data_IF_275373647187
#
_entry.id   IF_275373647187
#
_cell.length_a   1.000
_cell.length_b   1.000
_cell.length_c   1.000
_cell.angle_alpha   90.00
_cell.angle_beta   90.00
_cell.angle_gamma   90.00
#
_symmetry.space_group_name_H-M   'P 1'
#
loop_
_entity.id
_entity.type
_entity.pdbx_description
1 polymer ?
#
# COMPACT_ATOMS: atom_id res chain seq x y z
N UNK A 1 -3.52 7.25 16.15
CA UNK A 1 -3.16 6.18 15.82
C UNK A 1 -3.77 5.13 17.10
N UNK A 2 -4.17 4.10 16.52
CA UNK A 2 -4.76 2.82 17.43
C UNK A 2 -3.89 2.21 18.21
N UNK A 3 -2.47 2.23 17.05
CA UNK A 3 -1.66 1.78 17.90
C UNK A 3 0.19 2.01 17.09
N UNK A 4 0.62 1.68 17.88
CA UNK A 4 2.13 2.71 17.52
C UNK A 4 3.23 1.58 17.45
N UNK A 5 4.17 1.78 17.01
CA UNK A 5 5.46 0.70 16.61
C UNK A 5 5.19 -0.58 16.32
N UNK A 6 4.22 -0.41 15.23
CA UNK A 6 4.40 -1.97 14.14
C UNK A 6 5.74 -2.75 13.68
N UNK A 7 6.96 -1.61 13.55
CA UNK A 7 7.59 -2.18 12.66
C UNK A 7 9.05 -1.14 12.91
N UNK A 8 9.70 -1.69 12.72
CA UNK A 8 11.26 -0.67 12.66
C UNK A 8 12.14 -0.72 11.31
N UNK A 9 12.06 -0.09 10.69
CA UNK A 9 13.51 0.27 9.51
C UNK A 9 14.77 0.65 9.74
N UNK A 10 15.74 0.26 9.58
CA UNK A 10 17.43 0.70 10.28
C UNK A 10 17.65 1.19 8.76
N UNK A 11 17.97 2.34 8.18
CA UNK A 11 19.07 2.41 6.99
C UNK A 11 20.39 2.92 7.48
N UNK A 12 21.18 1.83 6.99
CA UNK A 12 22.61 1.43 7.02
C UNK A 12 23.09 2.61 5.87
N UNK A 13 24.72 2.88 5.58
CA UNK A 13 25.00 3.45 4.71
C UNK A 13 25.11 2.72 3.48
N UNK A 14 25.10 1.04 3.60
CA UNK A 14 25.46 0.56 2.70
C UNK A 14 24.36 -0.47 1.98
N UNK A 15 23.77 -0.05 1.25
CA UNK A 15 22.49 -0.73 0.44
C UNK A 15 21.62 -0.11 -0.22
N UNK A 16 20.93 -0.49 -0.86
CA UNK A 16 20.01 0.06 -1.94
C UNK A 16 18.66 -0.48 -0.43
N UNK A 17 17.88 0.59 -0.20
CA UNK A 17 16.74 0.05 0.99
C UNK A 17 15.58 0.03 0.24
N UNK A 18 14.97 -1.38 1.01
CA UNK A 18 13.58 -1.58 0.28
C UNK A 18 12.57 -0.59 1.24
N UNK A 19 12.37 0.77 0.58
CA UNK A 19 11.37 1.61 1.51
C UNK A 19 10.34 0.63 2.48
N UNK A 20 9.52 -0.01 1.92
CA UNK A 20 8.40 -1.03 2.46
C UNK A 20 8.50 -2.58 3.42
N UNK A 21 10.18 -2.84 3.09
CA UNK A 21 10.28 -3.61 4.44
C UNK A 21 11.11 -3.55 5.99
N UNK A 22 9.81 -4.15 6.77
CA UNK A 22 10.25 -3.60 8.28
C UNK A 22 10.19 -4.75 9.58
N UNK A 23 11.35 -4.59 10.08
CA UNK A 23 11.60 -5.95 11.14
C UNK A 23 10.09 -5.53 12.22
N UNK A 24 8.99 -6.45 12.67
CA UNK A 24 8.21 -6.73 13.23
C UNK A 24 8.32 -6.51 14.75
N UNK A 25 7.67 -5.35 15.18
CA UNK A 25 7.78 -5.24 16.19
C UNK A 25 7.41 -5.85 17.57
N UNK A 26 7.72 -5.83 18.82
CA UNK A 26 7.29 -6.72 19.80
C UNK A 26 5.89 -6.99 20.19
N UNK A 27 4.94 -7.86 20.23
CA UNK A 27 3.80 -7.94 20.53
C UNK A 27 2.94 -7.62 19.61
N UNK A 28 3.50 -7.84 17.77
CA UNK A 28 3.24 -7.32 16.74
C UNK A 28 2.69 -8.48 16.37
N UNK A 29 1.64 -8.78 15.53
CA UNK A 29 1.49 -10.44 14.23
C UNK A 29 0.61 -10.17 12.99
N UNK A 30 0.74 -10.82 12.04
CA UNK A 30 0.05 -10.43 11.08
C UNK A 30 -0.54 -11.62 10.69
N UNK A 31 -2.27 -11.27 10.59
CA UNK A 31 -3.26 -12.18 10.75
C UNK A 31 -3.91 -12.00 9.41
N UNK A 32 -4.47 -13.26 8.53
CA UNK A 32 -6.01 -13.22 7.25
C UNK A 32 -6.71 -12.42 7.98
N UNK A 33 -7.74 -12.41 7.21
CA UNK A 33 -9.01 -11.45 7.06
C UNK A 33 -10.17 -12.86 7.70
N UNK A 34 -9.89 -13.75 8.14
CA UNK A 34 -10.11 -14.76 9.07
C UNK A 34 -9.68 -15.51 10.39
N UNK A 35 -8.66 -14.24 10.39
CA UNK A 35 -8.08 -14.30 11.85
C UNK A 35 -6.82 -15.79 11.96
N UNK A 36 -6.51 -15.79 10.79
CA UNK A 36 -5.73 -17.08 11.25
C UNK A 36 -4.00 -16.17 11.27
N UNK A 37 -2.58 -16.93 11.84
CA UNK A 37 -1.71 -16.12 11.37
C UNK A 37 -0.97 -16.29 10.48
N UNK A 38 -0.57 -15.21 9.74
CA UNK A 38 0.08 -15.64 8.43
C UNK A 38 1.60 -16.62 8.63
N UNK A 39 1.87 -17.22 8.19
CA UNK A 39 2.65 -18.22 8.05
C UNK A 39 4.23 -17.53 7.20
N UNK A 40 5.46 -17.17 7.90
CA UNK A 40 6.70 -16.90 7.34
C UNK A 40 6.95 -16.87 6.25
N UNK A 41 7.03 -16.82 5.22
CA UNK A 41 7.52 -16.98 3.57
C UNK A 41 5.93 -17.70 2.69
N UNK A 42 4.76 -17.57 3.06
CA UNK A 42 3.72 -17.98 2.28
C UNK A 42 3.45 -17.05 1.16
N UNK A 43 3.90 -15.42 1.68
CA UNK A 43 4.04 -14.76 0.77
C UNK A 43 2.20 -14.56 0.60
N UNK A 44 1.09 -15.13 1.41
CA UNK A 44 -0.05 -14.73 2.19
C UNK A 44 0.06 -13.06 2.72
N UNK A 45 -1.08 -12.55 1.97
CA UNK A 45 -1.02 -11.29 2.56
C UNK A 45 -1.98 -11.26 3.69
N UNK A 46 -1.66 -10.13 4.99
CA UNK A 46 -2.47 -10.54 5.80
C UNK A 46 -2.23 -8.68 6.87
N UNK A 47 -3.40 -8.40 7.84
CA UNK A 47 -3.17 -7.17 8.86
C UNK A 47 -2.57 -7.36 9.33
N UNK A 48 -1.34 -6.07 9.44
CA UNK A 48 -0.32 -5.74 10.40
C UNK A 48 -1.42 -5.70 11.75
N UNK A 49 -1.13 -6.66 12.85
CA UNK A 49 -1.61 -6.26 14.62
C UNK A 49 -0.85 -6.34 15.72
N UNK A 50 -1.34 -5.18 16.23
CA UNK A 50 -0.28 -4.86 17.51
C UNK A 50 -1.37 -5.67 18.84
N UNK A 51 -0.53 -6.71 19.45
CA UNK A 51 -1.29 -6.52 21.17
C UNK A 51 -0.84 -5.48 22.15
N UNK A 52 -0.88 -6.46 23.43
CA UNK A 52 -0.47 -5.71 24.37
C UNK A 52 -1.48 -4.99 25.11
N UNK A 53 -0.63 -3.29 25.52
CA UNK A 53 -1.54 -2.03 25.91
C UNK A 53 -2.04 -1.49 25.02
N UNK A 54 -3.31 -1.75 24.48
CA UNK A 54 -4.02 -1.32 23.17
C UNK A 54 -5.58 -0.46 23.75
N UNK A 55 -5.93 0.76 22.81
CA UNK A 55 -7.08 1.33 23.27
C UNK A 55 -7.97 -0.14 23.67
N UNK A 56 -9.17 0.57 24.58
CA UNK A 56 -10.28 -0.44 25.11
C UNK A 56 -11.35 0.12 23.57
N UNK A 57 -11.42 1.19 22.52
CA UNK A 57 -12.26 1.26 21.64
C UNK A 57 -12.55 2.34 21.10
N UNK A 58 -13.17 2.62 20.27
CA UNK A 58 -13.54 4.08 19.99
C UNK A 58 -14.72 4.33 20.54
N UNK A 59 -14.86 5.98 21.51
CA UNK A 59 -16.21 6.37 21.85
C UNK A 59 -17.07 6.04 21.04
N UNK A 60 -18.44 5.93 21.89
CA UNK A 60 -19.66 5.94 21.35
C UNK A 60 -19.88 4.61 20.32
N UNK A 61 -18.73 4.41 19.69
CA UNK A 61 -18.53 3.54 17.94
C UNK A 61 -18.53 1.81 18.28
N UNK A 62 -19.61 1.75 18.62
CA UNK A 62 -18.90 -0.06 18.97
C UNK A 62 -18.78 -0.98 17.34
N UNK A 63 -19.34 -0.65 16.78
CA UNK A 63 -18.96 -1.02 14.96
C UNK A 63 -17.45 -0.60 14.73
N UNK A 64 -17.22 0.21 14.75
CA UNK A 64 -15.32 0.54 14.38
C UNK A 64 -14.79 0.02 15.24
N UNK A 65 -15.24 0.07 16.65
CA UNK A 65 -14.05 -0.96 17.49
C UNK A 65 -14.14 -2.27 17.50
N UNK A 66 -15.50 -2.88 16.64
CA UNK A 66 -15.00 -4.38 16.50
C UNK A 66 -14.11 -4.39 15.48
N UNK A 67 -14.19 -3.79 14.33
CA UNK A 67 -13.68 -4.33 13.07
C UNK A 67 -12.44 -3.38 13.36
N UNK A 68 -12.02 -3.01 14.50
CA UNK A 68 -10.37 -2.32 14.67
C UNK A 68 -9.52 -3.19 15.64
N UNK A 69 -10.07 -3.69 16.68
CA UNK A 69 -9.83 -4.41 17.91
C UNK A 69 -10.32 -5.85 17.73
N UNK A 70 -9.13 -6.63 17.43
CA UNK A 70 -9.39 -8.33 17.58
C UNK A 70 -9.58 -8.86 18.69
N UNK A 71 -10.41 -10.14 18.74
CA UNK A 71 -9.54 -11.14 20.07
C UNK A 71 -9.35 -12.06 19.15
N UNK A 72 -8.05 -12.86 19.34
CA UNK A 72 -7.41 -13.73 18.91
C UNK A 72 -6.81 -14.69 19.98
N UNK A 73 -6.67 -15.81 20.28
CA UNK A 73 -6.56 -16.65 21.48
C UNK A 73 -6.86 -15.93 22.32
N UNK A 74 -7.21 -14.94 23.37
CA UNK A 74 -7.24 -14.70 24.20
C UNK A 74 -6.86 -13.39 24.78
N UNK A 75 -6.32 -13.08 23.20
CA UNK A 75 -5.41 -11.61 23.35
C UNK A 75 -6.12 -10.86 22.64
N UNK A 76 -6.05 -9.35 22.94
CA UNK A 76 -7.04 -8.51 22.10
C UNK A 76 -5.50 -7.58 21.61
N UNK A 77 -5.95 -7.40 20.06
CA UNK A 77 -5.07 -6.74 19.07
C UNK A 77 -5.70 -5.65 18.64
N UNK A 78 -5.33 -4.59 18.55
CA UNK A 78 -5.21 -3.30 17.27
C UNK A 78 -4.88 -3.95 16.02
N UNK A 79 -6.02 -3.66 15.24
CA UNK A 79 -5.82 -4.15 13.78
C UNK A 79 -6.44 -2.19 13.05
N UNK A 80 -5.23 -1.56 12.38
CA UNK A 80 -5.71 -0.60 11.88
C UNK A 80 -6.06 -0.70 10.45
N UNK A 81 -5.90 -1.98 9.51
CA UNK A 81 -5.86 -2.01 8.20
C UNK A 81 -5.38 -1.95 7.35
N UNK A 82 -3.81 -1.66 7.90
CA UNK A 82 -2.69 -1.62 7.07
C UNK A 82 -1.82 -2.90 6.77
N UNK A 83 -1.96 -3.52 5.33
CA UNK A 83 -1.98 -5.05 4.92
C UNK A 83 -0.33 -5.26 4.60
N UNK A 84 0.42 -6.66 4.79
CA UNK A 84 1.60 -7.01 4.55
C UNK A 84 1.12 -8.55 4.11
N UNK A 85 2.61 -8.67 3.67
CA UNK A 85 3.26 -10.02 4.02
C UNK A 85 4.35 -10.78 5.08
N UNK A 86 4.37 -11.53 5.35
CA UNK A 86 5.58 -12.17 6.40
C UNK A 86 6.66 -12.60 5.41
N UNK A 87 7.94 -12.33 5.11
CA UNK A 87 8.86 -12.54 4.74
C UNK A 87 9.57 -14.16 5.51
N UNK A 88 10.12 -14.74 4.71
CA UNK A 88 11.02 -15.94 5.76
C UNK A 88 11.35 -15.81 6.38
N UNK A 89 12.53 -14.52 6.76
CA UNK A 89 13.15 -14.39 8.03
C UNK A 89 12.39 -13.47 9.13
N UNK A 90 11.42 -13.55 8.54
CA UNK A 90 10.28 -12.66 9.66
C UNK A 90 10.15 -11.29 9.78
N UNK A 91 10.75 -10.47 8.85
CA UNK A 91 10.64 -9.27 7.94
C UNK A 91 9.17 -9.36 7.40
N UNK A 92 8.23 -7.94 7.72
CA UNK A 92 7.26 -7.49 6.81
C UNK A 92 7.38 -6.92 5.76
N UNK A 93 6.76 -6.81 4.68
CA UNK A 93 6.82 -6.28 3.46
C UNK A 93 5.23 -5.02 3.19
N UNK A 94 5.40 -3.99 3.23
CA UNK A 94 4.14 -3.26 3.86
C UNK A 94 3.30 -3.21 2.16
N UNK A 95 2.12 -3.43 2.35
CA UNK A 95 1.34 -3.50 1.30
C UNK A 95 0.52 -2.10 0.88
N UNK A 96 0.11 -1.70 1.99
CA UNK A 96 -0.62 -1.06 2.24
C UNK A 96 -1.47 -0.83 2.78
N UNK A 97 -2.47 0.20 2.82
CA UNK A 97 -3.86 0.31 3.06
C UNK A 97 -4.74 -0.18 2.52
N UNK A 98 -5.52 -1.88 2.95
CA UNK A 98 -6.50 -2.19 2.52
C UNK A 98 -8.42 -0.92 2.03
N UNK A 99 -8.44 -0.34 2.45
CA UNK A 99 -9.24 0.73 2.06
C UNK A 99 -8.65 1.29 0.44
N UNK A 100 -7.72 1.08 0.13
CA UNK A 100 -7.34 1.94 -1.03
C UNK A 100 -6.76 0.55 -2.35
N UNK A 101 -7.04 -0.63 -1.59
CA UNK A 101 -6.91 -1.88 -2.39
C UNK A 101 -7.50 -1.60 -3.99
N UNK A 102 -7.15 -2.17 -4.98
CA UNK A 102 -7.42 -1.89 -6.06
C UNK A 102 -8.33 -3.41 -6.50
N UNK A 103 -9.34 -3.51 -6.88
CA UNK A 103 -9.94 -4.96 -7.55
C UNK A 103 -9.65 -5.16 -8.64
N UNK A 104 -8.91 -5.46 -9.93
CA UNK A 104 -8.69 -5.81 -10.76
C UNK A 104 -8.75 -6.93 -11.70
N UNK A 105 -10.12 -7.38 -12.52
CA UNK A 105 -10.17 -8.71 -12.54
C UNK A 105 -10.09 -9.64 -11.47
N UNK A 106 -10.54 -9.48 -10.57
CA UNK A 106 -10.39 -10.30 -9.46
C UNK A 106 -9.35 -10.37 -8.34
N UNK A 107 -8.32 -9.57 -9.00
CA UNK A 107 -6.95 -9.96 -7.89
C UNK A 107 -7.03 -8.16 -7.56
N UNK A 108 -6.57 -8.64 -6.04
CA UNK A 108 -6.02 -7.48 -5.10
C UNK A 108 -5.04 -7.12 -5.12
N UNK A 109 -5.06 -5.98 -5.92
CA UNK A 109 -3.77 -4.63 -6.41
C UNK A 109 -3.73 -3.55 -4.71
N UNK A 110 -2.63 -3.35 -4.08
CA UNK A 110 -2.44 -2.75 -3.11
C UNK A 110 -1.37 -1.36 -3.77
N UNK A 111 -1.83 -0.01 -4.38
CA UNK A 111 -1.62 0.85 -5.13
C UNK A 111 0.04 1.00 -4.04
N UNK A 112 0.52 1.13 -2.90
CA UNK A 112 1.64 1.36 -2.34
C UNK A 112 2.65 0.39 -2.73
N UNK A 113 2.82 -0.52 -3.35
CA UNK A 113 3.68 -1.58 -3.41
C UNK A 113 3.70 -1.61 -5.38
N UNK A 114 2.99 -0.68 -6.27
CA UNK A 114 3.25 -0.25 -7.42
C UNK A 114 3.94 0.75 -7.43
N UNK A 115 3.28 1.90 -6.64
CA UNK A 115 4.40 3.20 -6.68
C UNK A 115 5.20 2.92 -5.90
N UNK A 116 5.93 2.32 -5.01
CA UNK A 116 7.27 1.93 -4.12
C UNK A 116 7.91 1.04 -5.80
N UNK A 117 7.46 0.14 -6.83
CA UNK A 117 8.05 0.04 -7.99
C UNK A 117 8.34 0.94 -8.99
N UNK A 118 7.39 2.18 -8.58
CA UNK A 118 7.60 3.20 -9.99
C UNK A 118 8.40 4.30 -9.18
N UNK A 119 8.86 4.22 -8.12
CA UNK A 119 9.89 5.59 -7.74
C UNK A 119 11.20 4.44 -7.52
N UNK A 120 11.61 3.45 -7.30
CA UNK A 120 12.56 2.89 -7.75
C UNK A 120 13.43 3.27 -9.29
N UNK A 121 12.15 3.74 -10.59
CA UNK A 121 12.65 4.32 -11.59
C UNK A 121 13.59 6.15 -11.42
N UNK A 122 14.88 5.78 -11.97
CA UNK A 122 15.67 6.94 -12.11
C UNK A 122 15.41 8.44 -12.15
N UNK A 123 14.11 8.22 -13.42
CA UNK A 123 13.40 9.15 -13.38
C UNK A 123 12.14 10.13 -12.62
N UNK A 124 12.19 8.98 -11.61
CA UNK A 124 10.81 9.50 -10.97
C UNK A 124 10.66 9.65 -9.74
N UNK A 125 10.14 11.25 -8.90
CA UNK A 125 10.26 11.45 -8.10
C UNK A 125 9.58 11.01 -6.87
N UNK A 126 8.26 10.76 -7.64
CA UNK A 126 7.53 10.47 -6.79
C UNK A 126 5.53 9.70 -7.96
N UNK A 127 4.95 8.78 -7.10
CA UNK A 127 4.01 8.09 -7.74
C UNK A 127 3.10 7.65 -6.59
N UNK A 128 1.49 8.09 -6.58
CA UNK A 128 0.80 7.28 -6.77
C UNK A 128 -0.24 6.88 -7.27
N UNK A 129 -0.71 5.54 -6.70
CA UNK A 129 -1.40 5.08 -7.58
C UNK A 129 -3.08 4.91 -7.24
N UNK A 130 -4.32 4.73 -8.29
CA UNK A 130 -5.41 4.86 -8.24
C UNK A 130 -6.24 3.78 -9.27
N UNK A 131 -7.43 2.93 -8.48
CA UNK A 131 -8.19 2.08 -9.32
C UNK A 131 -9.37 3.08 -10.25
N UNK A 132 -9.60 3.13 -10.99
CA UNK A 132 -10.38 3.84 -11.90
C UNK A 132 -11.19 2.55 -12.60
N UNK A 133 -12.69 3.17 -12.66
CA UNK A 133 -13.46 2.59 -13.30
C UNK A 133 -13.19 1.83 -14.38
N UNK A 134 -13.55 0.80 -14.79
CA UNK A 134 -13.30 0.11 -16.44
C UNK A 134 -14.16 -1.33 -16.55
N UNK A 135 -14.50 -0.96 -17.72
CA UNK A 135 -15.46 -2.31 -18.03
C UNK A 135 -14.90 -3.31 -18.05
N UNK A 136 -13.81 -4.07 -18.33
CA UNK A 136 -13.59 -4.89 -18.37
C UNK A 136 -12.30 -5.63 -17.28
N UNK A 137 -11.94 -5.06 -16.28
CA UNK A 137 -11.06 -5.47 -15.13
C UNK A 137 -12.11 -5.02 -13.73
N UNK A 138 -12.98 -4.17 -13.67
CA UNK A 138 -13.81 -3.90 -12.83
C UNK A 138 -13.03 -2.28 -12.22
N UNK A 139 -11.49 -2.82 -12.32
CA UNK A 139 -10.87 -1.58 -11.88
C UNK A 139 -9.25 -1.33 -12.83
N UNK A 140 -9.32 -0.24 -13.54
CA UNK A 140 -8.01 -0.21 -14.03
C UNK A 140 -7.22 0.22 -13.21
N UNK A 141 -5.52 -0.32 -13.18
CA UNK A 141 -4.60 0.16 -12.19
C UNK A 141 -4.27 1.35 -13.02
N UNK A 142 -4.36 2.84 -12.39
CA UNK A 142 -3.81 3.92 -13.09
C UNK A 142 -2.74 4.87 -12.03
N UNK A 143 -1.55 5.06 -12.37
CA UNK A 143 -0.86 5.68 -11.94
C UNK A 143 -0.65 7.35 -11.87
N UNK A 144 -0.27 7.98 -11.32
CA UNK A 144 0.10 9.65 -11.57
C UNK A 144 1.66 9.79 -11.08
N UNK A 145 2.36 10.02 -11.75
CA UNK A 145 3.90 10.26 -11.71
C UNK A 145 4.45 11.71 -11.36
N UNK A 146 5.18 11.86 -11.00
CA UNK A 146 5.97 13.10 -10.68
C UNK A 146 7.40 12.71 -11.40
N UNK A 147 7.65 13.49 -12.17
CA UNK A 147 9.46 13.56 -12.27
C UNK A 147 10.47 14.25 -11.56
N UNK A 148 11.35 13.55 -11.78
CA UNK A 148 12.96 14.43 -11.30
C UNK A 148 12.88 15.50 -12.12
N UNK A 149 13.81 16.68 -11.76
CA UNK A 149 13.78 17.74 -12.49
C UNK A 149 14.83 17.35 -14.15
N UNK A 150 14.02 18.29 -14.89
CA UNK A 150 14.48 17.77 -16.25
C UNK A 150 15.27 16.68 -16.55
N UNK A 151 14.49 15.46 -16.00
CA UNK A 151 14.09 14.39 -16.70
C UNK A 151 12.77 13.85 -17.38
N UNK A 152 13.07 13.14 -18.70
CA UNK A 152 11.82 12.62 -19.34
C UNK A 152 12.34 10.92 -19.34
N UNK A 153 10.58 10.84 -19.73
CA UNK A 153 10.27 9.06 -19.75
C UNK A 153 9.16 9.06 -19.79
N UNK A 154 8.55 8.25 -20.96
CA UNK A 154 7.32 7.86 -21.29
C UNK A 154 6.84 6.65 -20.75
N UNK A 155 5.82 6.00 -20.59
CA UNK A 155 4.62 5.68 -20.20
C UNK A 155 5.08 4.09 -20.07
N UNK A 156 5.12 4.10 -21.59
CA UNK A 156 5.07 2.42 -21.67
C UNK A 156 6.55 2.02 -21.20
N UNK A 157 7.86 2.81 -21.08
CA UNK A 157 9.20 2.57 -20.82
C UNK A 157 8.55 2.15 -18.61
N UNK A 158 8.42 2.99 -18.24
CA UNK A 158 8.40 3.00 -17.17
C UNK A 158 6.83 1.86 -16.65
N UNK A 159 6.26 1.56 -17.86
CA UNK A 159 5.29 0.30 -17.29
C UNK A 159 5.88 -0.83 -17.77
N UNK A 160 7.29 -1.00 -18.51
CA UNK A 160 8.21 -2.54 -18.83
C UNK A 160 9.19 -2.02 -17.47
N UNK A 161 9.17 -1.15 -17.05
CA UNK A 161 10.18 -1.29 -15.53
C UNK A 161 9.46 -2.01 -14.60
N UNK A 162 8.38 -1.35 -13.95
CA UNK A 162 7.79 -1.57 -12.84
C UNK A 162 7.05 -3.71 -13.52
N UNK A 163 6.56 -4.00 -14.82
CA UNK A 163 6.72 -5.46 -14.84
C UNK A 163 8.04 -6.22 -14.82
N UNK A 164 9.16 -5.59 -14.75
CA UNK A 164 10.54 -6.50 -14.19
C UNK A 164 10.33 -6.55 -12.91
N UNK A 165 9.49 -5.96 -12.22
CA UNK A 165 9.99 -6.40 -10.67
C UNK A 165 8.19 -6.96 -9.97
N UNK A 166 6.93 -6.87 -10.34
CA UNK A 166 5.76 -6.82 -10.13
C UNK A 166 5.25 -7.95 -11.47
N UNK A 167 4.48 -8.62 -10.93
CA UNK A 167 3.77 -9.64 -11.89
C UNK A 167 2.90 -8.58 -12.61
N UNK A 168 2.52 -8.97 -13.87
CA UNK A 168 2.43 -8.20 -15.02
C UNK A 168 1.22 -7.40 -15.40
N UNK A 169 0.50 -8.50 -14.03
CA UNK A 169 -1.52 -7.69 -13.45
C UNK A 169 -1.43 -7.08 -12.95
N UNK A 170 -0.15 -6.49 -12.02
CA UNK A 170 -0.36 -5.50 -11.56
C UNK A 170 0.50 -3.87 -12.07
N UNK A 171 0.52 -3.86 -12.87
CA UNK A 171 1.69 -2.62 -13.84
C UNK A 171 0.01 -1.86 -14.02
N UNK A 172 0.43 -0.63 -13.92
CA UNK A 172 -0.69 0.19 -14.26
C UNK A 172 -0.70 0.17 -16.01
N UNK A 173 -2.12 0.33 -16.35
CA UNK A 173 -2.68 0.27 -17.75
C UNK A 173 -2.51 1.81 -17.89
N UNK A 174 -2.91 2.68 -17.47
CA UNK A 174 -2.22 4.32 -17.83
C UNK A 174 -1.57 4.88 -16.53
N UNK A 175 -0.09 5.83 -17.11
CA UNK A 175 0.16 6.57 -16.78
C UNK A 175 0.35 8.11 -17.00
N UNK A 176 -0.01 8.70 -16.16
CA UNK A 176 0.13 10.32 -16.07
C UNK A 176 1.09 10.76 -15.77
N UNK A 177 1.28 11.85 -15.80
CA UNK A 177 2.11 12.66 -15.79
C UNK A 177 1.68 14.00 -14.73
N UNK A 178 2.28 14.64 -13.74
CA UNK A 178 2.00 15.59 -13.01
C UNK A 178 3.34 16.51 -12.55
N UNK A 179 3.46 17.76 -12.43
CA UNK A 179 4.26 18.94 -12.22
C UNK A 179 4.56 18.06 -10.57
N UNK A 180 3.69 18.15 -9.76
CA UNK A 180 3.48 17.76 -8.54
C UNK A 180 2.39 17.11 -7.96
N UNK A 181 2.62 16.23 -7.36
CA UNK A 181 1.66 15.39 -6.24
C UNK A 181 0.66 15.80 -5.42
N UNK A 182 1.34 17.01 -5.04
CA UNK A 182 0.21 17.97 -3.86
C UNK A 182 0.47 17.15 -2.67
N UNK A 183 1.62 16.43 -1.77
CA UNK A 183 1.29 15.74 -0.95
C UNK A 183 1.15 16.93 0.17
N UNK A 184 0.49 16.63 1.59
CA UNK A 184 0.59 17.63 2.63
C UNK A 184 1.56 17.57 3.19
N UNK A 185 1.98 18.18 3.93
CA UNK A 185 3.17 18.84 4.71
C UNK A 185 3.88 17.41 5.54
N UNK A 186 2.80 17.22 5.81
CA UNK A 186 3.38 15.70 7.10
C UNK A 186 3.61 14.47 6.00
N UNK A 187 3.40 14.42 4.94
CA UNK A 187 3.82 13.55 3.29
C UNK A 187 2.42 12.50 3.21
N UNK A 188 1.94 13.04 3.53
CA UNK A 188 0.24 12.03 3.54
C UNK A 188 -0.27 13.11 2.01
N UNK A 189 -0.31 11.71 1.03
CA UNK A 189 -0.96 11.70 -0.46
C UNK A 189 -3.01 11.91 0.07
N UNK A 190 -3.22 12.48 -0.79
CA UNK A 190 -4.45 12.84 -1.62
C UNK A 190 -5.04 12.19 -2.25
N UNK A 191 -5.37 10.70 -2.16
CA UNK A 191 -5.82 9.70 -3.27
C UNK A 191 -7.11 10.15 -3.65
N UNK A 192 -7.62 10.91 -3.21
CA UNK A 192 -9.16 11.22 -4.04
C UNK A 192 -8.80 12.53 -5.06
N UNK A 193 -8.35 13.51 -4.55
CA UNK A 193 -7.32 14.59 -5.59
C UNK A 193 -7.08 13.87 -6.41
N UNK A 194 -6.20 12.91 -6.58
CA UNK A 194 -5.63 12.04 -7.65
C UNK A 194 -6.42 11.47 -8.46
N UNK A 195 -7.34 10.60 -8.05
CA UNK A 195 -8.60 9.69 -8.36
C UNK A 195 -8.53 11.03 -9.63
N UNK A 196 -9.65 11.41 -8.84
CA UNK A 196 -10.28 12.95 -9.96
C UNK A 196 -9.57 13.40 -11.02
N UNK A 197 -7.86 13.54 -10.66
CA UNK A 197 -7.22 14.34 -11.98
C UNK A 197 -7.28 13.21 -13.02
N UNK A 198 -7.24 12.03 -12.38
CA UNK A 198 -7.37 10.44 -13.22
C UNK A 198 -8.38 10.64 -14.21
N UNK A 199 -9.07 10.48 -13.44
CA UNK A 199 -10.39 10.52 -14.34
C UNK A 199 -11.04 11.39 -15.30
N UNK A 200 -10.68 12.56 -14.90
CA UNK A 200 -11.02 13.87 -16.03
C UNK A 200 -9.95 14.21 -17.13
N UNK A 201 -8.64 13.15 -16.65
CA UNK A 201 -7.64 13.51 -17.46
C UNK A 201 -7.74 12.10 -18.48
N UNK A 202 -8.57 11.54 -18.10
CA UNK A 202 -9.10 9.76 -18.88
C UNK A 202 -9.96 10.22 -19.79
N UNK A 203 -11.03 10.85 -19.40
CA UNK A 203 -12.40 10.74 -20.04
C UNK A 203 -12.92 9.95 -18.87
N UNK A 204 -12.82 9.07 -18.00
CA UNK A 204 -13.71 8.29 -16.84
C UNK A 204 -14.70 8.88 -16.25
N UNK A 205 -15.78 8.41 -16.62
CA UNK A 205 -16.61 8.60 -15.29
C UNK A 205 -17.20 7.73 -14.63
N UNK A 206 -17.46 8.33 -13.63
CA UNK A 206 -17.48 7.61 -11.66
C UNK A 206 -18.55 6.96 -12.17
#
# INVERSE_FOLDING_TARGET
SEAVGFGMSVTTAEGTQQTARFTLGENCKVFTEDRREVKPGSGEPGFIARGGAVPLGYYKDPEKTAKTYWEVDGVRYAVPGDWCTVEEDGTITLLGRGSNCINSAGEKIYPEEVEEALKNHEAVRDALVVGLPDEKWGQAVTAVVELNDGAEVDQDTLKAFVQTRLARYKAPKSILFKPSLGRAPNGKADYKSIKAFAMESLGVSA
#
